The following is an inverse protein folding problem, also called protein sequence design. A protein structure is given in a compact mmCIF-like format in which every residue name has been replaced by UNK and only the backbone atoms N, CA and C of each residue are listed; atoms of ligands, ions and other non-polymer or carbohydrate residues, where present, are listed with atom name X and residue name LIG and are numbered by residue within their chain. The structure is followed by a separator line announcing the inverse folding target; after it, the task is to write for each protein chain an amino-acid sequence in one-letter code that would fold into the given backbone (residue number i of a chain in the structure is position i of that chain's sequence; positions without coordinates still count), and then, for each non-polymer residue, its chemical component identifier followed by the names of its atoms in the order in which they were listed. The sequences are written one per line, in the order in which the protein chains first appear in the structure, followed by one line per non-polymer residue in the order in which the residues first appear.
data_IF_504789895102
#
_entry.id   IF_504789895102
#
_cell.length_a   1.000
_cell.length_b   1.000
_cell.length_c   1.000
_cell.angle_alpha   90.00
_cell.angle_beta   90.00
_cell.angle_gamma   90.00
#
_symmetry.space_group_name_H-M   'P 1'
#
loop_
_entity.id
_entity.type
_entity.pdbx_description
1 polymer ?
#
# COMPACT_ATOMS: atom_id res chain seq x y z
N UNK A 1 0.71 7.15 22.34
CA UNK A 1 0.30 7.57 21.19
C UNK A 1 -0.32 6.44 20.60
N UNK A 2 -1.53 6.47 19.90
CA UNK A 2 -2.17 5.64 19.43
C UNK A 2 -1.32 5.72 18.11
N UNK A 3 -1.15 4.18 17.38
CA UNK A 3 -0.60 3.80 16.32
C UNK A 3 -1.79 3.93 14.83
N UNK A 4 -0.89 4.17 14.24
CA UNK A 4 -1.61 4.56 12.90
C UNK A 4 -1.61 3.65 11.68
N UNK A 5 -2.90 3.33 11.28
CA UNK A 5 -2.61 2.83 10.07
C UNK A 5 -3.21 3.45 8.68
N UNK A 6 -2.19 3.68 7.82
CA UNK A 6 -2.56 4.66 6.60
C UNK A 6 -2.65 4.07 5.03
N UNK A 7 -3.81 3.87 4.82
CA UNK A 7 -4.52 3.27 3.48
C UNK A 7 -4.65 4.20 2.46
N UNK A 8 -3.62 3.96 1.50
CA UNK A 8 -4.01 4.88 -0.17
C UNK A 8 -4.71 3.45 -1.04
N UNK A 9 -5.89 3.64 -1.21
CA UNK A 9 -6.30 3.28 -1.92
C UNK A 9 -6.97 3.95 -3.78
N UNK A 10 -7.37 3.19 -4.15
CA UNK A 10 -8.15 3.58 -5.38
C UNK A 10 -8.55 2.46 -6.37
N UNK A 11 -8.90 3.12 -7.85
CA UNK A 11 -9.42 1.41 -8.69
C UNK A 11 -8.21 1.60 -9.42
N UNK A 12 -7.49 0.58 -10.55
CA UNK A 12 -6.01 -0.01 -11.00
C UNK A 12 -6.22 1.20 -12.32
N UNK A 13 -4.72 1.74 -12.02
CA UNK A 13 -4.96 3.29 -12.75
C UNK A 13 -5.09 4.59 -12.54
N UNK A 14 -6.27 4.35 -11.12
CA UNK A 14 -6.21 5.72 -10.82
C UNK A 14 -4.79 6.59 -10.29
N UNK A 15 -3.93 6.46 -10.07
CA UNK A 15 -2.29 7.10 -10.00
C UNK A 15 -1.87 6.79 -8.57
N UNK A 16 -2.47 5.73 -7.72
CA UNK A 16 -2.54 5.27 -6.47
C UNK A 16 -0.65 5.22 -6.15
N UNK A 17 -0.05 4.38 -7.13
CA UNK A 17 1.32 4.71 -7.26
C UNK A 17 2.32 6.11 -7.17
N UNK A 18 1.76 7.03 -7.82
CA UNK A 18 2.31 8.32 -7.64
C UNK A 18 1.50 9.05 -6.63
N UNK A 19 0.80 8.61 -5.76
CA UNK A 19 0.89 9.03 -4.60
C UNK A 19 1.29 8.64 -3.57
N UNK A 20 1.68 7.15 -3.84
CA UNK A 20 2.79 6.56 -2.76
C UNK A 20 4.15 7.31 -2.61
N UNK A 21 4.59 7.36 -4.06
CA UNK A 21 5.92 8.27 -4.45
C UNK A 21 5.75 9.50 -3.80
N UNK A 22 4.58 10.17 -3.68
CA UNK A 22 4.53 11.85 -3.11
C UNK A 22 4.24 11.80 -1.32
N UNK A 23 3.80 10.99 -0.80
CA UNK A 23 3.88 10.59 0.57
C UNK A 23 5.16 10.17 1.02
N UNK A 24 6.13 9.33 0.62
CA UNK A 24 7.27 8.87 0.62
C UNK A 24 8.49 10.06 0.46
N UNK A 25 8.31 10.57 -0.44
CA UNK A 25 8.56 11.79 -0.54
C UNK A 25 8.55 13.08 0.48
N UNK A 26 7.56 13.34 0.67
CA UNK A 26 7.01 13.77 1.91
C UNK A 26 7.10 13.69 3.58
N UNK A 27 8.42 12.16 3.08
CA UNK A 27 8.56 12.22 4.76
C UNK A 27 8.12 10.76 5.55
N UNK A 28 6.81 10.96 4.78
CA UNK A 28 5.85 9.06 5.19
C UNK A 28 6.83 8.24 5.16
N UNK A 29 6.80 7.16 5.86
CA UNK A 29 6.97 5.57 5.61
C UNK A 29 6.39 4.95 4.70
N UNK A 30 6.81 4.34 3.99
CA UNK A 30 5.65 3.54 2.62
C UNK A 30 5.96 2.35 3.02
N UNK A 31 4.99 1.77 2.94
CA UNK A 31 4.62 -0.07 3.01
C UNK A 31 5.45 -0.54 1.60
N UNK A 32 6.40 -1.33 1.27
CA UNK A 32 6.79 -2.16 0.55
C UNK A 32 8.22 -3.44 0.69
N UNK A 33 7.69 -4.04 -0.55
CA UNK A 33 8.89 -5.39 -0.17
C UNK A 33 9.81 -5.47 -1.39
N UNK A 34 9.64 -4.18 -2.20
CA UNK A 34 10.42 -3.85 -3.20
C UNK A 34 10.52 -5.37 -4.58
N UNK A 35 9.70 -6.07 -4.58
CA UNK A 35 9.66 -7.21 -5.27
C UNK A 35 9.32 -6.67 -6.75
N UNK A 36 8.65 -5.48 -6.97
CA UNK A 36 7.81 -5.41 -8.30
C UNK A 36 9.27 -4.24 -8.63
N UNK A 37 9.96 -4.58 -9.55
CA UNK A 37 10.50 -3.03 -10.12
C UNK A 37 10.16 -2.03 -10.51
N UNK A 38 10.48 -1.46 -10.88
CA UNK A 38 10.14 0.00 -12.12
C UNK A 38 10.31 -0.89 -13.05
N UNK A 39 9.51 -0.22 -14.21
CA UNK A 39 9.76 -0.17 -15.39
C UNK A 39 9.31 0.76 -16.32
N UNK A 40 8.82 0.49 -17.85
CA UNK A 40 8.04 1.67 -18.92
C UNK A 40 7.07 2.80 -17.92
N UNK A 41 6.33 2.40 -17.93
CA UNK A 41 5.03 2.54 -17.22
C UNK A 41 4.96 3.37 -15.60
N UNK A 42 5.62 3.01 -15.12
CA UNK A 42 6.59 3.22 -13.99
C UNK A 42 7.32 3.62 -13.58
N UNK A 43 8.98 4.19 -13.67
CA UNK A 43 9.78 4.34 -13.90
C UNK A 43 10.75 4.84 -12.02
N UNK A 44 9.75 4.74 -11.38
CA UNK A 44 9.91 5.21 -10.09
C UNK A 44 9.39 4.13 -8.99
N UNK A 45 8.69 3.00 -9.74
CA UNK A 45 8.23 2.07 -9.08
C UNK A 45 7.47 1.74 -8.32
N UNK A 46 6.17 0.89 -7.81
CA UNK A 46 4.68 0.85 -7.30
C UNK A 46 4.75 0.73 -5.88
N UNK A 47 5.80 1.10 -4.91
CA UNK A 47 5.86 1.01 -3.68
C UNK A 47 4.54 0.06 -2.95
N UNK A 48 4.77 -1.47 -3.26
CA UNK A 48 3.58 -2.11 -3.03
C UNK A 48 3.96 -3.40 -2.17
N UNK A 49 3.38 -3.98 -1.31
CA UNK A 49 3.51 -5.30 -1.04
C UNK A 49 2.55 -6.46 -1.93
N UNK A 50 3.36 -7.72 -2.33
CA UNK A 50 3.26 -8.45 -3.53
C UNK A 50 1.61 -9.09 -2.52
N UNK A 51 1.02 -9.51 -3.32
CA UNK A 51 -0.19 -10.71 -2.86
C UNK A 51 -1.00 -9.56 -1.53
N UNK A 52 -0.97 -8.44 -1.47
CA UNK A 52 -1.50 -8.16 -0.09
C UNK A 52 -2.98 -7.80 -0.39
N UNK A 53 -3.82 -8.45 -1.30
CA UNK A 53 -4.80 -8.28 -1.36
C UNK A 53 -5.35 -9.73 -0.44
N UNK A 54 -4.58 -11.21 -1.02
CA UNK A 54 -4.63 -12.18 -1.03
C UNK A 54 -4.19 -12.61 0.75
N UNK A 55 -2.97 -11.90 1.43
CA UNK A 55 -2.62 -11.27 2.68
C UNK A 55 -3.80 -11.21 3.30
N UNK A 56 -4.36 -10.15 3.23
CA UNK A 56 -5.86 -9.28 3.53
C UNK A 56 -6.93 -10.09 3.81
N UNK A 57 -7.13 -11.08 3.00
CA UNK A 57 -8.74 -12.03 2.56
C UNK A 57 -8.10 -13.39 3.92
N UNK A 58 -6.61 -13.75 3.84
CA UNK A 58 -6.46 -14.85 4.61
C UNK A 58 -6.49 -14.57 6.18
N UNK A 59 -5.86 -13.24 6.43
CA UNK A 59 -5.83 -12.39 7.83
C UNK A 59 -6.15 -11.10 7.86
N UNK A 60 -7.11 -10.32 8.03
CA UNK A 60 -7.27 -9.33 8.12
C UNK A 60 -6.68 -8.45 8.66
N UNK A 61 -5.97 -9.20 9.98
CA UNK A 61 -5.30 -8.67 11.28
C UNK A 61 -3.80 -8.60 10.82
N UNK A 62 -3.32 -8.73 9.23
CA UNK A 62 -2.24 -8.29 8.17
C UNK A 62 -2.06 -7.29 8.35
N UNK A 63 -3.26 -6.38 8.23
CA UNK A 63 -2.78 -4.89 8.09
C UNK A 63 -1.93 -4.42 8.87
N UNK A 64 -2.08 -5.00 10.13
CA UNK A 64 -1.49 -4.27 11.72
C UNK A 64 0.46 -4.40 11.48
N UNK A 65 0.55 -5.39 10.40
CA UNK A 65 2.43 -5.01 10.64
C UNK A 65 2.55 -3.99 9.75
N UNK A 66 2.12 -3.07 9.38
CA UNK A 66 2.10 -1.72 8.50
C UNK A 66 1.48 -0.39 9.72
N UNK A 67 1.76 -0.49 11.18
CA UNK A 67 1.59 0.41 11.59
C UNK A 67 2.33 1.74 11.29
N UNK A 68 2.38 2.61 11.54
CA UNK A 68 2.70 3.89 11.27
C UNK A 68 3.46 3.94 10.27
N UNK A 69 2.79 3.29 8.68
CA UNK A 69 3.66 3.35 7.39
C UNK A 69 2.26 3.16 6.39
N UNK A 70 2.20 3.82 5.57
CA UNK A 70 1.56 3.85 4.57
C UNK A 70 1.14 2.32 3.57
N UNK A 71 0.38 1.89 3.82
CA UNK A 71 0.11 0.56 3.20
C UNK A 71 -0.64 1.13 1.73
N UNK A 72 -0.53 0.46 0.45
CA UNK A 72 -1.41 0.76 -0.63
C UNK A 72 -2.13 -0.64 -0.81
N UNK A 73 -3.14 -0.48 -0.44
CA UNK A 73 -4.40 -1.63 -1.01
C UNK A 73 -5.40 -0.85 -2.18
N UNK A 74 -5.41 -1.60 -3.50
CA UNK A 74 -6.44 -0.99 -4.40
C UNK A 74 -7.82 -1.64 -3.79
N UNK A 75 -8.46 -0.81 -4.72
CA UNK A 75 -10.12 -0.27 -4.31
C UNK A 75 -10.95 -2.25 -3.78
N UNK A 76 -9.94 -2.69 -4.43
CA UNK A 76 -10.91 -3.98 -4.14
C UNK A 76 -10.83 -4.64 -3.08
N UNK A 77 -9.87 -4.81 -2.34
CA UNK A 77 -9.10 -5.12 -0.90
C UNK A 77 -9.37 -4.57 -0.03
N UNK A 78 -10.17 -3.48 -0.08
CA UNK A 78 -10.66 -2.72 0.61
C UNK A 78 -11.74 -3.48 1.90
N UNK A 79 -12.73 -4.37 1.54
CA UNK A 79 -13.57 -4.98 1.56
C UNK A 79 -13.22 -6.39 3.01
N UNK A 80 -11.27 -6.35 2.49
CA UNK A 80 -10.64 -7.27 3.86
C UNK A 80 -10.30 -6.50 4.89
N UNK A 81 -10.37 -5.50 5.18
CA UNK A 81 -9.89 -4.48 5.98
C UNK A 81 -10.15 -4.78 7.34
N UNK A 82 -9.90 -5.00 8.51
CA UNK A 82 -10.70 -4.88 9.62
C UNK A 82 -11.89 -3.58 9.56
N UNK A 83 -12.85 -3.94 10.63
CA UNK A 83 -14.10 -2.69 10.88
C UNK A 83 -13.61 -1.72 11.49
#
# INVERSE_FOLDING_TARGET
MKKQIYIVSGLPRSGTSMLMQILDTGGLPVASDAKRKPDRSNPKGYLEIESIIDKLKDNPGYVFNFEDRVLKVIAYGLQYLPP
#
